data_IF_083882486613
#
_entry.id   IF_083882486613
#
_cell.length_a   1.000
_cell.length_b   1.000
_cell.length_c   1.000
_cell.angle_alpha   90.00
_cell.angle_beta   90.00
_cell.angle_gamma   90.00
#
_symmetry.space_group_name_H-M   'P 1'
#
loop_
_entity.id
_entity.type
_entity.pdbx_description
1 polymer ?
#
# COMPACT_ATOMS: atom_id res chain seq x y z
N UNK A 1 -14.50 1.10 0.89
CA UNK A 1 -12.87 1.15 1.48
C UNK A 1 -12.37 -0.11 1.63
N UNK A 2 -12.20 -0.86 2.88
CA UNK A 2 -11.70 -1.81 3.06
C UNK A 2 -11.41 -3.39 1.49
N UNK A 3 -12.94 -3.40 1.05
CA UNK A 3 -12.77 -3.86 -0.29
C UNK A 3 -11.86 -3.64 -1.35
N UNK A 4 -12.05 -2.28 -1.76
CA UNK A 4 -10.98 -1.63 -2.36
C UNK A 4 -9.54 -1.71 -2.44
N UNK A 5 -9.41 -1.31 -1.15
CA UNK A 5 -7.69 -1.45 -0.67
C UNK A 5 -7.40 -2.95 -0.64
N UNK A 6 -7.85 -4.15 -0.33
CA UNK A 6 -7.01 -5.70 -0.48
C UNK A 6 -7.33 -5.91 -1.86
N UNK A 7 -8.23 -5.65 -2.99
CA UNK A 7 -8.62 -5.80 -4.63
C UNK A 7 -7.34 -5.19 -5.26
N UNK A 8 -7.00 -3.63 -5.17
CA UNK A 8 -5.68 -3.01 -4.96
C UNK A 8 -4.57 -3.55 -4.60
N UNK A 9 -3.93 -3.94 -3.25
CA UNK A 9 -3.08 -4.58 -2.92
C UNK A 9 -2.83 -5.91 -3.72
N UNK A 10 -3.54 -6.92 -3.95
CA UNK A 10 -3.65 -7.76 -4.44
C UNK A 10 -3.36 -7.87 -6.19
N UNK A 11 -3.65 -7.04 -6.58
CA UNK A 11 -4.01 -6.67 -7.75
C UNK A 11 -2.10 -6.42 -8.10
N UNK A 12 -1.87 -5.63 -7.39
CA UNK A 12 -0.49 -4.72 -7.59
C UNK A 12 0.64 -5.78 -6.78
N UNK A 13 -0.01 -6.93 -6.18
CA UNK A 13 0.87 -7.97 -5.89
C UNK A 13 1.66 -7.48 -4.24
N UNK A 14 1.22 -6.90 -3.60
CA UNK A 14 1.60 -7.16 -2.35
C UNK A 14 0.71 -7.86 -1.48
N UNK A 15 1.57 -8.76 -0.53
CA UNK A 15 1.15 -9.77 0.60
C UNK A 15 0.62 -9.04 1.74
N UNK A 16 -0.92 -9.12 1.87
CA UNK A 16 -1.64 -8.63 3.33
C UNK A 16 -0.70 -9.40 4.38
N UNK A 17 -0.42 -9.08 5.48
CA UNK A 17 0.07 -9.67 6.50
C UNK A 17 -1.14 -9.85 7.50
N UNK A 18 -1.64 -8.66 7.82
CA UNK A 18 -2.76 -8.56 8.79
C UNK A 18 -3.89 -7.62 8.27
N UNK A 19 -5.50 -7.53 8.38
CA UNK A 19 -6.24 -6.70 8.04
C UNK A 19 -7.43 -6.70 8.74
N UNK A 20 -7.29 -5.93 9.78
CA UNK A 20 -7.89 -5.35 11.09
C UNK A 20 -9.14 -4.54 10.20
N UNK A 21 -10.04 -4.29 11.70
CA UNK A 21 -10.74 -3.49 11.18
C UNK A 21 -10.00 -1.74 11.20
N UNK A 22 -10.16 -1.22 10.06
CA UNK A 22 -10.06 0.24 10.28
C UNK A 22 -8.20 0.39 9.96
N UNK A 23 -7.46 -0.75 9.71
CA UNK A 23 -6.29 -0.24 9.47
C UNK A 23 -5.75 -1.77 9.03
N UNK A 24 -4.71 -2.14 7.88
CA UNK A 24 -4.14 -3.15 7.03
C UNK A 24 -2.92 -3.35 7.01
N UNK A 25 -2.11 -4.02 7.22
CA UNK A 25 -0.62 -3.96 6.70
C UNK A 25 -0.34 -5.28 5.40
N UNK A 26 0.64 -4.37 5.05
CA UNK A 26 1.27 -5.31 3.91
C UNK A 26 2.46 -4.99 3.49
N UNK A 27 3.51 -5.94 2.40
CA UNK A 27 4.47 -6.15 2.61
C UNK A 27 4.55 -6.18 0.37
N UNK A 28 5.70 -5.67 0.52
CA UNK A 28 5.77 -5.91 -1.25
C UNK A 28 7.66 -6.48 -1.14
N UNK A 29 7.67 -7.55 -1.73
CA UNK A 29 9.22 -7.92 -1.80
C UNK A 29 9.44 -7.82 -3.60
N UNK A 30 10.35 -7.03 -3.69
CA UNK A 30 10.86 -7.44 -5.42
C UNK A 30 11.93 -7.52 -5.33
N UNK A 31 12.21 -8.89 -6.13
CA UNK A 31 14.03 -9.15 -6.39
C UNK A 31 14.61 -8.65 -4.92
N UNK A 32 15.86 -7.95 -4.84
CA UNK A 32 16.31 -7.74 -3.47
C UNK A 32 15.86 -6.09 -2.88
N UNK A 33 14.35 -6.00 -3.35
CA UNK A 33 13.74 -4.84 -2.47
C UNK A 33 13.20 -5.07 -1.50
N UNK A 34 12.41 -4.33 -0.32
CA UNK A 34 11.34 -5.24 0.68
C UNK A 34 10.87 -3.95 1.12
N UNK A 35 9.46 -3.51 1.44
CA UNK A 35 8.47 -2.29 2.03
C UNK A 35 7.45 -2.86 2.72
N UNK A 36 7.44 -2.37 3.71
CA UNK A 36 6.43 -2.71 4.74
C UNK A 36 5.19 -1.36 4.55
N UNK A 37 4.07 -1.71 4.64
CA UNK A 37 3.15 -0.34 5.05
C UNK A 37 2.07 -0.74 5.95
N UNK A 38 1.52 0.19 5.99
CA UNK A 38 0.13 0.19 7.08
C UNK A 38 -0.20 1.57 6.49
N UNK A 39 -1.83 0.86 6.09
CA UNK A 39 -2.59 1.84 5.20
C UNK A 39 -4.38 1.59 6.63
N UNK A 40 -4.36 2.92 7.38
CA UNK A 40 -4.96 3.02 8.16
C UNK A 40 -6.43 3.66 7.63
N UNK A 41 -7.39 2.85 7.60
CA UNK A 41 -8.95 3.52 6.92
C UNK A 41 -10.21 3.95 7.58
N UNK A 42 -11.17 4.76 6.88
CA UNK A 42 -12.44 5.10 7.44
C UNK A 42 -13.52 4.09 6.42
N UNK A 43 -14.90 4.49 6.91
CA UNK A 43 -15.50 4.37 5.64
C UNK A 43 -15.39 5.60 4.73
N UNK A 44 -14.58 6.76 4.76
CA UNK A 44 -14.85 8.32 3.58
C UNK A 44 -12.95 8.24 3.19
N UNK A 45 -11.93 7.68 3.73
CA UNK A 45 -10.63 8.14 3.36
C UNK A 45 -9.66 6.81 4.10
N UNK A 46 -8.53 7.23 3.38
CA UNK A 46 -7.71 6.38 3.82
C UNK A 46 -6.32 6.72 3.73
N UNK A 47 -5.31 6.18 4.20
CA UNK A 47 -3.54 7.18 3.83
C UNK A 47 -2.58 5.38 3.70
N UNK A 48 -1.57 5.94 2.99
CA UNK A 48 -0.83 4.58 3.19
C UNK A 48 0.42 5.17 3.54
N UNK A 49 0.38 4.13 4.80
CA UNK A 49 1.97 5.04 5.68
C UNK A 49 3.30 3.97 5.51
N UNK A 50 4.41 4.35 5.15
CA UNK A 50 5.89 4.21 5.44
C UNK A 50 6.01 3.16 6.59
N UNK A 51 6.09 2.12 7.15
CA UNK A 51 6.72 1.01 8.57
C UNK A 51 8.10 1.12 8.31
N UNK A 52 8.60 -0.09 7.41
CA UNK A 52 9.86 -0.52 7.01
C UNK A 52 10.31 -0.92 5.72
N UNK A 53 11.95 -1.15 5.26
CA UNK A 53 11.96 -1.12 4.02
C UNK A 53 13.47 -1.78 4.03
N UNK A 54 13.91 -2.90 3.51
CA UNK A 54 14.90 -3.21 3.48
C UNK A 54 15.54 -3.05 1.74
N UNK A 55 17.13 -2.63 1.18
CA UNK A 55 17.41 -2.14 0.30
C UNK A 55 17.00 -1.27 -0.19
N UNK A 56 16.20 -0.30 0.27
CA UNK A 56 15.44 1.17 -0.05
C UNK A 56 16.13 2.08 0.12
N UNK A 57 17.32 2.22 1.00
CA UNK A 57 17.86 3.52 1.55
C UNK A 57 17.22 4.49 2.13
N UNK A 58 16.43 3.95 3.15
CA UNK A 58 15.61 4.95 3.45
C UNK A 58 16.28 5.87 4.83
N UNK A 59 16.97 6.85 4.28
CA UNK A 59 17.46 7.90 5.37
C UNK A 59 17.09 9.79 5.09
N UNK A 60 16.86 9.95 6.36
CA UNK A 60 16.80 11.88 6.14
C UNK A 60 15.12 12.10 5.66
N UNK A 61 14.62 11.06 5.61
CA UNK A 61 12.98 11.28 4.70
C UNK A 61 13.12 10.69 3.06
N UNK A 62 14.53 10.81 2.87
CA UNK A 62 14.91 10.33 1.34
C UNK A 62 14.59 8.60 0.85
N UNK A 63 14.01 8.22 0.40
CA UNK A 63 14.03 6.71 -0.04
C UNK A 63 13.98 6.45 -1.68
N UNK A 64 14.61 5.05 -2.07
CA UNK A 64 14.98 4.95 -3.07
C UNK A 64 12.95 4.97 -4.35
N UNK A 65 13.43 5.54 -5.89
CA UNK A 65 11.98 6.02 -6.29
C UNK A 65 11.70 4.69 -6.79
N UNK A 66 11.34 3.55 -6.34
CA UNK A 66 10.60 2.55 -6.69
C UNK A 66 10.41 2.10 -5.76
N UNK A 67 9.94 2.08 -4.41
CA UNK A 67 9.16 2.56 -3.42
C UNK A 67 8.13 4.16 -3.54
N UNK A 68 8.23 5.00 -4.43
CA UNK A 68 7.31 6.25 -4.42
C UNK A 68 6.41 5.35 -5.65
N UNK A 69 7.01 4.89 -6.66
CA UNK A 69 6.38 3.97 -7.58
C UNK A 69 5.70 3.19 -7.33
N UNK A 70 5.84 2.69 -6.46
CA UNK A 70 5.11 1.21 -5.59
C UNK A 70 3.83 1.92 -4.77
N UNK A 71 4.22 2.86 -4.28
CA UNK A 71 3.28 4.07 -3.26
C UNK A 71 1.75 4.24 -4.13
N UNK A 72 2.78 5.11 -5.86
CA UNK A 72 1.68 5.59 -6.28
C UNK A 72 0.92 4.64 -7.01
N UNK A 73 1.17 3.97 -7.65
CA UNK A 73 0.81 2.61 -8.09
C UNK A 73 -0.63 1.92 -7.57
N UNK A 74 -0.54 2.01 -6.17
CA UNK A 74 -1.22 1.45 -5.28
C UNK A 74 -2.10 2.03 -5.39
N UNK A 75 -1.95 3.67 -4.80
CA UNK A 75 -2.95 4.44 -4.33
C UNK A 75 -3.92 4.54 -5.66
N UNK A 76 -2.95 5.06 -6.63
CA UNK A 76 -4.31 4.69 -7.72
C UNK A 76 -4.95 3.48 -8.32
N UNK A 77 -4.69 2.70 -7.82
CA UNK A 77 -5.61 1.17 -7.61
C UNK A 77 -6.50 1.02 -6.86
N UNK A 78 -6.40 2.11 -5.54
CA UNK A 78 -7.19 1.93 -4.71
C UNK A 78 -8.48 2.74 -5.30
N UNK A 79 -7.84 4.18 -5.89
CA UNK A 79 -8.30 4.84 -6.64
C UNK A 79 -9.68 4.46 -7.47
N UNK A 80 -8.98 3.27 -8.38
CA UNK A 80 -9.89 2.75 -9.73
C UNK A 80 -10.87 1.90 -8.73
N UNK A 81 -10.20 0.82 -8.12
CA UNK A 81 -11.61 0.16 -7.28
C UNK A 81 -12.40 0.83 -6.47
N UNK A 82 -12.08 1.85 -5.92
CA UNK A 82 -13.40 2.93 -5.33
C UNK A 82 -14.06 3.69 -6.27
N UNK A 83 -13.89 3.74 -7.51
CA UNK A 83 -14.27 3.83 -8.64
C UNK A 83 -15.70 3.22 -8.72
N UNK A 84 -14.89 1.92 -9.24
CA UNK A 84 -15.36 0.83 -9.63
C UNK A 84 -16.66 0.25 -8.93
N UNK A 85 -16.16 0.26 -7.25
CA UNK A 85 -17.98 0.10 -6.45
C UNK A 85 -18.52 1.42 -6.26
N UNK A 86 -18.26 2.25 -6.61
CA UNK A 86 -19.55 3.48 -6.51
C UNK A 86 -20.37 3.35 -7.60
N UNK A 87 -20.30 2.54 -8.59
CA UNK A 87 -21.80 1.83 -9.99
C UNK A 87 -22.08 0.87 -9.64
#
# INVERSE_FOLDING_TARGET
MRRAILAALQSRQWTVERADRGNIMALIQRRNHQAEITIPYSASSYSIRYRDSQNLGYKNGKIHRNYNKWIQNLDRSIQQELNRASF
#
